data_IF_590664451448
#
_entry.id   IF_590664451448
#
_cell.length_a   1.000
_cell.length_b   1.000
_cell.length_c   1.000
_cell.angle_alpha   90.00
_cell.angle_beta   90.00
_cell.angle_gamma   90.00
#
_symmetry.space_group_name_H-M   'P 1'
#
loop_
_entity.id
_entity.type
_entity.pdbx_description
1 polymer ?
#
# COMPACT_ATOMS: atom_id res chain seq x y z
N UNK A 1 -30.78 -17.16 -30.23
CA UNK A 1 -30.20 -16.62 -29.09
C UNK A 1 -30.67 -14.72 -28.83
N UNK A 2 -31.18 -14.02 -28.01
CA UNK A 2 -31.51 -13.03 -27.61
C UNK A 2 -30.26 -12.32 -27.02
N UNK A 3 -29.92 -11.66 -26.88
CA UNK A 3 -28.63 -10.66 -26.36
C UNK A 3 -30.01 -10.16 -25.22
N UNK A 4 -29.27 -10.24 -23.70
CA UNK A 4 -29.95 -9.50 -22.70
C UNK A 4 -28.98 -8.49 -22.44
N UNK A 5 -29.66 -7.11 -22.50
CA UNK A 5 -28.89 -5.84 -22.59
C UNK A 5 -28.78 -5.95 -20.94
N UNK A 6 -27.28 -5.53 -21.03
CA UNK A 6 -26.95 -5.15 -19.34
C UNK A 6 -27.21 -3.67 -18.85
N UNK A 7 -28.34 -3.30 -18.30
CA UNK A 7 -28.22 -2.01 -17.21
C UNK A 7 -27.99 -2.55 -16.24
N UNK A 8 -26.88 -1.94 -15.68
CA UNK A 8 -26.57 -1.72 -14.26
C UNK A 8 -26.78 -1.11 -13.88
N UNK A 9 -27.46 -0.62 -12.06
CA UNK A 9 -27.56 0.78 -12.07
C UNK A 9 -26.04 0.97 -11.33
N UNK A 10 -25.79 2.06 -11.31
CA UNK A 10 -24.42 2.68 -10.74
C UNK A 10 -24.68 2.90 -9.39
N UNK A 11 -23.61 2.04 -8.39
CA UNK A 11 -23.66 2.58 -6.91
C UNK A 11 -23.96 3.99 -6.77
N UNK A 12 -24.96 4.33 -6.07
CA UNK A 12 -24.99 5.52 -5.62
C UNK A 12 -24.21 5.81 -4.13
N UNK A 13 -23.67 6.60 -3.81
CA UNK A 13 -23.31 7.31 -2.22
C UNK A 13 -22.71 6.12 -0.92
N UNK A 14 -21.93 5.50 -1.69
CA UNK A 14 -21.08 4.53 -0.78
C UNK A 14 -19.55 5.09 -0.98
N UNK A 15 -18.90 5.80 -1.50
CA UNK A 15 -17.64 6.44 -1.76
C UNK A 15 -16.90 7.58 -0.60
N UNK A 16 -17.93 7.63 0.45
CA UNK A 16 -17.89 8.94 1.24
C UNK A 16 -17.58 8.66 2.31
N UNK A 17 -16.73 7.53 2.94
CA UNK A 17 -16.68 7.24 4.52
C UNK A 17 -15.16 6.71 4.33
N UNK A 18 -14.85 6.43 3.94
CA UNK A 18 -13.66 5.33 4.29
C UNK A 18 -12.32 5.97 3.80
N UNK A 19 -12.10 7.11 2.35
CA UNK A 19 -10.90 7.37 1.61
C UNK A 19 -10.38 8.24 2.63
N UNK A 20 -10.77 9.34 3.89
CA UNK A 20 -9.92 9.87 4.56
C UNK A 20 -8.75 9.55 5.21
N UNK A 21 -8.50 8.22 5.21
CA UNK A 21 -7.32 7.73 6.62
C UNK A 21 -6.17 7.19 5.62
N UNK A 22 -5.88 7.02 4.43
CA UNK A 22 -5.01 6.32 3.54
C UNK A 22 -4.25 6.93 3.42
N UNK A 23 -5.24 8.77 3.21
CA UNK A 23 -3.81 9.46 2.61
C UNK A 23 -3.52 11.09 3.44
N UNK A 24 -3.76 10.33 4.67
CA UNK A 24 -2.65 11.65 5.55
C UNK A 24 -0.71 11.43 5.99
N UNK A 25 -0.59 11.60 5.22
CA UNK A 25 0.99 12.53 5.04
C UNK A 25 1.68 11.81 6.20
N UNK A 26 2.61 11.10 5.99
CA UNK A 26 4.06 11.67 6.67
C UNK A 26 4.25 12.61 6.02
N UNK A 27 4.52 13.59 7.04
CA UNK A 27 4.76 14.83 6.56
C UNK A 27 4.42 16.12 7.84
N UNK A 28 5.15 15.94 8.93
CA UNK A 28 5.55 17.28 9.28
C UNK A 28 6.32 16.14 10.75
N UNK A 29 7.99 16.34 10.31
CA UNK A 29 8.83 16.21 11.13
C UNK A 29 9.37 17.87 11.61
N UNK A 30 8.73 18.73 12.40
CA UNK A 30 9.90 19.77 12.79
C UNK A 30 10.33 19.69 14.19
N UNK A 31 11.37 19.96 14.83
CA UNK A 31 12.16 19.84 15.69
C UNK A 31 12.03 21.19 16.85
N UNK A 32 11.87 20.87 17.53
CA UNK A 32 12.29 22.39 18.74
C UNK A 32 13.32 22.52 18.77
N UNK A 33 13.88 23.82 18.07
CA UNK A 33 15.62 24.61 18.47
C UNK A 33 16.11 25.00 17.96
N UNK A 34 16.52 26.34 18.46
CA UNK A 34 17.84 26.60 18.44
C UNK A 34 18.34 27.17 16.90
N UNK A 35 18.11 28.43 16.30
CA UNK A 35 18.94 29.35 15.68
C UNK A 35 20.40 29.22 16.12
N UNK A 36 21.63 29.17 16.12
CA UNK A 36 22.70 29.26 15.87
C UNK A 36 23.92 29.22 14.89
N UNK A 37 23.59 30.23 14.10
CA UNK A 37 25.17 30.46 13.59
C UNK A 37 26.52 29.34 13.07
N UNK A 38 26.51 29.68 11.67
CA UNK A 38 27.34 29.13 11.36
C UNK A 38 27.91 28.72 9.95
N UNK A 39 28.33 29.36 8.74
CA UNK A 39 29.12 29.23 7.88
C UNK A 39 29.62 28.26 7.26
N UNK A 40 29.56 27.02 6.74
CA UNK A 40 29.83 25.80 5.41
C UNK A 40 28.86 25.66 4.30
N UNK A 41 28.95 25.99 2.99
CA UNK A 41 30.26 25.80 2.19
C UNK A 41 29.46 24.42 1.65
N UNK A 42 29.72 24.42 -0.06
CA UNK A 42 29.33 23.65 -0.83
C UNK A 42 29.62 22.09 -0.78
N UNK A 43 28.22 21.35 -0.86
CA UNK A 43 28.60 19.83 -0.74
C UNK A 43 27.46 19.51 -1.89
N UNK A 44 28.01 18.47 -2.84
CA UNK A 44 27.29 18.05 -4.06
C UNK A 44 26.14 17.80 -4.33
N UNK A 45 25.51 18.04 -4.69
CA UNK A 45 23.91 17.10 -4.80
C UNK A 45 23.96 15.86 -5.40
N UNK A 46 24.26 15.23 -4.03
CA UNK A 46 23.22 13.93 -4.01
C UNK A 46 21.81 14.21 -3.37
N UNK A 47 21.25 14.35 -4.66
CA UNK A 47 20.03 13.47 -4.68
C UNK A 47 20.05 12.14 -4.24
N UNK A 48 19.31 11.91 -2.86
CA UNK A 48 19.00 10.82 -2.67
C UNK A 48 18.51 9.94 -3.90
N UNK A 49 18.99 8.34 -4.37
CA UNK A 49 18.16 8.12 -5.25
C UNK A 49 17.11 6.94 -4.82
N UNK A 50 15.77 7.63 -4.56
CA UNK A 50 14.60 7.26 -3.75
C UNK A 50 14.30 6.00 -3.83
N UNK A 51 14.30 5.52 -2.92
CA UNK A 51 14.52 3.75 -2.83
C UNK A 51 13.18 3.68 -2.12
N UNK A 52 12.29 3.20 -2.46
CA UNK A 52 11.31 2.68 -1.49
C UNK A 52 9.87 2.08 -3.46
N UNK A 53 8.40 2.04 -2.85
CA UNK A 53 7.82 1.71 -3.67
C UNK A 53 7.39 2.54 -5.11
N UNK A 54 7.91 4.12 -4.29
CA UNK A 54 7.67 5.14 -5.27
C UNK A 54 9.06 5.57 -6.40
N UNK A 55 9.88 4.90 -6.26
CA UNK A 55 11.08 4.78 -6.95
C UNK A 55 10.81 5.35 -8.39
N UNK A 56 11.16 6.44 -9.31
CA UNK A 56 11.50 6.39 -10.05
C UNK A 56 12.43 4.95 -11.15
N UNK A 57 12.90 4.73 -10.67
CA UNK A 57 14.04 3.06 -11.22
C UNK A 57 13.12 2.44 -11.10
N UNK A 58 12.63 1.36 -11.83
CA UNK A 58 11.91 0.17 -11.95
C UNK A 58 12.93 -0.92 -11.36
N UNK A 59 13.97 -1.21 -11.01
CA UNK A 59 14.66 -2.12 -10.38
C UNK A 59 14.32 -1.72 -8.46
N UNK A 60 14.30 -0.35 -8.17
CA UNK A 60 13.97 -0.19 -6.89
C UNK A 60 12.94 -0.34 -6.16
N UNK A 61 12.00 -0.42 -6.91
CA UNK A 61 10.56 -0.65 -6.84
C UNK A 61 10.29 -2.15 -6.27
N UNK A 62 11.28 -2.97 -7.53
CA UNK A 62 11.00 -4.26 -7.37
C UNK A 62 11.90 -4.91 -6.22
N UNK A 63 13.05 -4.38 -5.54
CA UNK A 63 13.55 -4.47 -4.61
C UNK A 63 12.77 -4.26 -3.25
N UNK A 64 11.75 -3.59 -3.08
CA UNK A 64 11.25 -3.00 -2.07
C UNK A 64 9.76 -3.79 -1.65
N UNK A 65 8.90 -3.84 -2.74
CA UNK A 65 8.54 -5.25 -2.90
C UNK A 65 8.60 -6.84 -2.68
N UNK A 66 10.45 -6.88 -2.57
CA UNK A 66 10.24 -8.24 -2.35
C UNK A 66 11.03 -8.23 -0.77
N UNK A 67 11.51 -6.86 -0.21
CA UNK A 67 12.02 -7.10 0.97
C UNK A 67 10.72 -7.01 1.59
N UNK A 68 9.50 -5.75 1.63
CA UNK A 68 8.17 -6.60 2.07
C UNK A 68 7.33 -7.45 2.12
N UNK A 69 7.79 -8.62 1.17
CA UNK A 69 6.99 -9.67 1.36
C UNK A 69 8.21 -10.54 2.27
N UNK A 70 9.42 -10.31 2.79
CA UNK A 70 9.68 -10.84 3.78
C UNK A 70 9.71 -10.53 5.39
N UNK A 71 8.81 -9.55 5.35
CA UNK A 71 8.29 -8.60 6.68
C UNK A 71 7.07 -9.06 6.61
N UNK A 72 6.98 -9.24 8.22
CA UNK A 72 5.74 -10.60 8.55
C UNK A 72 4.81 -9.35 9.20
N UNK A 73 4.96 -8.28 9.45
CA UNK A 73 3.95 -6.76 10.12
C UNK A 73 3.11 -6.12 9.03
N UNK A 74 2.52 -5.59 9.98
CA UNK A 74 0.79 -5.41 8.96
C UNK A 74 1.05 -3.81 8.37
N UNK A 75 2.27 -3.10 8.80
CA UNK A 75 2.76 -1.46 8.07
C UNK A 75 3.41 -2.21 6.15
N UNK A 76 4.07 -3.12 6.16
CA UNK A 76 4.73 -3.65 5.31
C UNK A 76 3.23 -4.52 4.62
N UNK A 77 2.58 -5.15 5.03
CA UNK A 77 1.59 -5.80 4.48
C UNK A 77 0.43 -4.26 3.77
N UNK A 78 0.03 -3.21 4.32
CA UNK A 78 -0.65 -2.17 4.02
C UNK A 78 0.14 -1.39 2.58
N UNK A 79 1.73 -1.12 2.61
CA UNK A 79 2.26 -0.86 1.41
C UNK A 79 2.19 -1.70 0.13
N UNK A 80 2.20 -3.06 0.84
CA UNK A 80 1.48 -4.14 -0.38
C UNK A 80 -0.11 -4.42 -1.10
N UNK A 81 -0.79 -3.49 -0.26
CA UNK A 81 -2.25 -3.50 -0.63
C UNK A 81 -2.38 -2.37 -1.58
N UNK A 82 -1.32 -1.13 -0.89
CA UNK A 82 -1.64 0.09 -1.83
C UNK A 82 -1.23 -0.06 -3.21
N UNK A 83 0.04 -0.82 -3.49
CA UNK A 83 0.75 -0.98 -4.48
C UNK A 83 -0.40 -2.07 -5.96
N UNK A 84 -1.08 -2.68 -4.84
CA UNK A 84 -2.34 -3.01 -5.95
C UNK A 84 -3.15 -2.20 -6.76
N UNK A 85 -3.31 -0.74 -6.42
CA UNK A 85 -3.77 0.31 -6.61
C UNK A 85 -3.28 1.09 -8.19
N UNK A 86 -1.71 0.67 -7.80
CA UNK A 86 -1.01 1.16 -8.66
C UNK A 86 -1.26 1.39 -10.61
N UNK A 87 -1.09 2.08 -11.23
CA UNK A 87 -1.36 2.62 -12.54
C UNK A 87 -0.14 1.71 -13.34
N UNK A 88 0.88 1.20 -12.93
CA UNK A 88 1.96 0.25 -13.30
C UNK A 88 1.58 -1.09 -13.31
N UNK A 89 1.47 -2.00 -14.61
CA UNK A 89 0.72 -3.03 -14.24
C UNK A 89 2.28 -4.02 -13.75
N UNK A 90 2.88 -3.78 -13.93
CA UNK A 90 3.96 -4.42 -13.68
C UNK A 90 3.94 -4.36 -11.84
N UNK A 91 3.88 -3.20 -11.44
CA UNK A 91 3.75 -3.03 -9.81
C UNK A 91 2.94 -3.63 -9.16
N UNK A 92 1.72 -3.80 -9.81
CA UNK A 92 0.64 -4.65 -9.46
C UNK A 92 0.73 -5.81 -9.47
N UNK A 93 1.39 -6.31 -10.51
CA UNK A 93 1.65 -8.42 -10.66
C UNK A 93 2.38 -8.42 -9.33
N UNK A 94 3.34 -7.71 -8.85
CA UNK A 94 4.63 -7.87 -8.21
C UNK A 94 3.99 -7.62 -7.11
N UNK A 95 3.12 -6.83 -6.49
CA UNK A 95 2.60 -6.59 -5.08
C UNK A 95 1.58 -7.85 -4.48
N UNK A 96 0.95 -8.34 -5.49
CA UNK A 96 -0.14 -9.70 -5.61
C UNK A 96 0.77 -10.67 -5.65
N UNK A 97 1.91 -10.85 -6.29
CA UNK A 97 2.88 -12.07 -5.53
C UNK A 97 3.33 -11.98 -4.35
N UNK A 98 3.98 -10.97 -3.93
CA UNK A 98 4.35 -10.84 -2.86
C UNK A 98 3.36 -10.69 -1.57
N UNK A 99 2.29 -10.49 -1.78
CA UNK A 99 1.00 -10.81 -0.68
C UNK A 99 0.62 -12.35 -0.79
N UNK A 100 0.88 -12.49 -2.11
CA UNK A 100 0.31 -14.28 -1.96
C UNK A 100 1.90 -15.09 -1.43
N UNK A 101 2.55 -14.71 -1.61
CA UNK A 101 3.59 -15.48 -1.19
C UNK A 101 3.77 -15.55 0.49
N UNK A 102 3.29 -14.32 1.30
CA UNK A 102 3.04 -13.73 2.21
C UNK A 102 2.08 -14.62 3.37
N UNK A 103 0.99 -14.66 2.41
CA UNK A 103 -0.56 -15.02 2.99
C UNK A 103 -1.10 -16.72 2.63
N UNK A 104 -0.54 -16.60 1.46
CA UNK A 104 -0.98 -18.27 0.37
C UNK A 104 -1.71 -17.84 0.32
N UNK A 105 -2.84 -16.71 -0.39
CA UNK A 105 -3.78 -16.40 -1.10
C UNK A 105 -3.77 -14.75 -1.72
N UNK A 106 -3.98 -15.17 -2.73
CA UNK A 106 -4.77 -13.78 -3.31
C UNK A 106 -5.94 -12.63 -3.01
N UNK A 107 -6.41 -13.25 -2.57
CA UNK A 107 -8.11 -13.24 -2.48
C UNK A 107 -9.28 -12.55 -3.74
N UNK A 108 -8.35 -13.56 -4.63
CA UNK A 108 -9.22 -13.53 -5.82
C UNK A 108 -8.72 -12.15 -6.92
N UNK A 109 -7.64 -11.75 -6.48
CA UNK A 109 -7.24 -10.53 -6.85
C UNK A 109 -6.73 -10.85 -8.54
N UNK A 110 -7.00 -10.25 -9.65
CA UNK A 110 -6.51 -10.58 -10.55
C UNK A 110 -5.91 -8.73 -11.10
N UNK A 111 -4.79 -8.41 -11.33
CA UNK A 111 -3.57 -7.43 -11.94
C UNK A 111 -3.99 -7.04 -13.33
N UNK A 112 -4.65 -8.01 -14.03
CA UNK A 112 -5.29 -7.80 -15.50
C UNK A 112 -6.33 -7.19 -15.80
N UNK A 113 -7.56 -7.37 -14.51
CA UNK A 113 -8.76 -7.43 -14.57
C UNK A 113 -9.08 -5.75 -14.71
N UNK A 114 -10.32 -5.45 -15.24
CA UNK A 114 -10.96 -4.26 -15.04
C UNK A 114 -10.61 -3.22 -13.44
N UNK A 115 -10.33 -2.42 -13.79
CA UNK A 115 -10.29 -1.21 -12.43
C UNK A 115 -11.06 -1.47 -11.60
N UNK A 116 -12.44 -1.76 -12.03
CA UNK A 116 -13.43 -1.75 -11.17
C UNK A 116 -13.77 -2.94 -10.44
N UNK A 117 -13.28 -3.85 -11.20
CA UNK A 117 -12.91 -5.38 -9.92
C UNK A 117 -11.88 -5.75 -9.42
N UNK A 118 -10.80 -5.01 -9.68
CA UNK A 118 -9.49 -4.38 -8.95
C UNK A 118 -9.90 -3.76 -7.56
N UNK A 119 -10.52 -2.94 -7.64
CA UNK A 119 -10.78 -1.79 -6.71
C UNK A 119 -11.62 -2.82 -5.39
N UNK A 120 -12.74 -3.83 -5.91
CA UNK A 120 -13.29 -4.84 -5.40
C UNK A 120 -12.33 -5.72 -4.47
N UNK A 121 -11.66 -6.30 -5.49
CA UNK A 121 -10.88 -6.88 -5.00
C UNK A 121 -9.56 -6.54 -3.71
N UNK A 122 -9.28 -5.06 -3.99
CA UNK A 122 -8.27 -4.89 -3.00
C UNK A 122 -9.22 -4.23 -1.69
N UNK A 123 -10.58 -3.65 -1.67
CA UNK A 123 -11.16 -3.53 -0.28
C UNK A 123 -11.16 -5.14 0.45
N UNK A 124 -10.85 -5.89 -0.31
CA UNK A 124 -11.16 -7.91 0.34
C UNK A 124 -9.53 -7.55 1.03
N UNK A 125 -8.85 -6.99 0.59
CA UNK A 125 -7.35 -6.60 1.20
C UNK A 125 -7.29 -5.77 2.36
N UNK A 126 -7.72 -4.87 2.16
CA UNK A 126 -7.97 -3.60 3.59
C UNK A 126 -9.07 -4.84 4.60
N UNK A 127 -9.93 -5.19 4.24
CA UNK A 127 -10.54 -5.87 5.58
C UNK A 127 -9.56 -7.03 5.84
N UNK A 128 -9.10 -7.44 5.49
CA UNK A 128 -8.32 -8.78 5.59
C UNK A 128 -7.41 -7.95 6.56
N UNK A 129 -6.73 -6.44 6.13
CA UNK A 129 -5.70 -5.81 6.76
C UNK A 129 -5.83 -5.49 8.72
N UNK A 130 -6.91 -4.96 8.00
CA UNK A 130 -7.76 -4.96 9.28
C UNK A 130 -8.41 -6.41 10.96
N UNK A 131 -8.37 -7.19 9.57
CA UNK A 131 -8.50 -8.17 10.64
C UNK A 131 -7.07 -8.42 11.71
N UNK A 132 -6.17 -8.08 10.88
CA UNK A 132 -4.91 -8.97 11.35
C UNK A 132 -4.16 -7.66 12.20
N UNK A 133 -4.47 -6.53 12.29
CA UNK A 133 -4.19 -5.57 13.14
C UNK A 133 -5.08 -5.58 14.14
N UNK A 134 -6.50 -6.20 14.38
CA UNK A 134 -7.23 -6.56 15.34
C UNK A 134 -6.47 -8.08 16.29
N UNK A 135 -5.81 -8.37 15.28
CA UNK A 135 -5.82 -9.87 15.97
C UNK A 135 -4.34 -9.84 17.08
N UNK A 136 -2.92 -8.34 16.44
CA UNK A 136 -1.86 -8.41 16.85
C UNK A 136 -2.21 -7.58 18.10
N UNK A 137 -3.14 -6.44 18.19
CA UNK A 137 -3.59 -5.70 19.33
C UNK A 137 -4.00 -6.68 20.70
N UNK A 138 -4.82 -7.74 20.21
CA UNK A 138 -5.13 -8.82 21.02
C UNK A 138 -3.84 -9.44 21.82
N UNK A 139 -3.20 -10.14 20.66
CA UNK A 139 -1.43 -10.38 21.19
C UNK A 139 -1.13 -9.76 22.02
N UNK A 140 -0.85 -8.85 22.27
CA UNK A 140 0.16 -7.69 22.51
C UNK A 140 -0.42 -7.68 23.97
N UNK A 141 -1.96 -6.96 24.14
CA UNK A 141 -2.76 -7.07 25.04
C UNK A 141 -2.27 -8.26 26.20
N UNK A 142 -2.61 -9.34 25.74
CA UNK A 142 -2.39 -10.82 26.96
C UNK A 142 -1.26 -10.76 26.75
N UNK A 143 -0.05 -10.50 25.97
CA UNK A 143 1.32 -10.64 26.67
C UNK A 143 2.24 -10.17 27.65
N UNK A 144 1.31 -8.99 28.53
CA UNK A 144 1.87 -8.04 29.26
C UNK A 144 1.45 -8.28 31.03
N UNK A 145 0.52 -9.35 30.86
CA UNK A 145 0.22 -10.08 32.24
C UNK A 145 0.78 -10.82 32.53
#
# INVERSE_FOLDING_TARGET
>A
MKQQPNTYPGPDHAYDRTMSFVYKGLGKRWGVGALLLGLTAIGAGCQPIQTGFDSPAPTKRIDAIVRASELHDTESLGKLIEQLESEDPAARMLAIRALETRTGTTLGYDHAAPRWERIEAVNRWIEYLNEQEALQADTEHNTND
#
